data_IF_806866646703
#
_entry.id   IF_806866646703
#
_cell.length_a   1.000
_cell.length_b   1.000
_cell.length_c   1.000
_cell.angle_alpha   90.00
_cell.angle_beta   90.00
_cell.angle_gamma   90.00
#
_symmetry.space_group_name_H-M   'P 1'
#
loop_
_entity.id
_entity.type
_entity.pdbx_description
1 polymer ?
#
# COMPACT_ATOMS: atom_id res chain seq x y z
N UNK A 1 -3.14 13.07 4.77
CA UNK A 1 -3.54 11.33 4.19
C UNK A 1 -3.52 11.86 2.84
N UNK A 2 -4.97 12.49 2.30
CA UNK A 2 -5.60 13.10 1.18
C UNK A 2 -4.17 13.64 0.05
N UNK A 3 -4.16 14.82 0.62
CA UNK A 3 -3.39 15.96 0.06
C UNK A 3 -1.69 14.86 -0.25
N UNK A 4 -1.45 14.16 0.58
CA UNK A 4 0.07 13.53 0.44
C UNK A 4 -0.39 12.10 -0.75
N UNK A 5 -1.99 11.80 -0.87
CA UNK A 5 -1.92 10.48 -1.96
C UNK A 5 -2.05 11.29 -3.05
N UNK A 6 -2.70 12.43 -2.93
CA UNK A 6 -2.90 13.64 -4.23
C UNK A 6 -1.68 14.09 -4.82
N UNK A 7 -0.50 14.11 -4.04
CA UNK A 7 0.89 14.32 -4.32
C UNK A 7 1.36 13.47 -5.00
N UNK A 8 1.72 11.86 -4.19
CA UNK A 8 2.17 11.03 -4.81
C UNK A 8 1.60 10.27 -5.65
N UNK A 9 0.39 10.50 -5.92
CA UNK A 9 -0.26 9.91 -7.30
C UNK A 9 0.19 11.23 -8.47
N UNK A 10 0.31 12.07 -8.11
CA UNK A 10 0.74 12.97 -9.35
C UNK A 10 2.27 12.93 -9.56
N UNK A 11 3.01 12.61 -8.68
CA UNK A 11 4.85 12.31 -8.63
C UNK A 11 4.94 11.14 -9.45
N UNK A 12 4.08 10.30 -9.11
CA UNK A 12 3.94 9.00 -9.99
C UNK A 12 3.80 9.25 -11.07
N UNK A 13 2.71 9.93 -12.00
CA UNK A 13 2.34 10.59 -13.41
C UNK A 13 3.46 11.01 -13.65
N UNK A 14 4.39 12.15 -12.96
CA UNK A 14 5.62 12.29 -13.91
C UNK A 14 6.74 11.97 -14.01
N UNK A 15 7.03 10.60 -12.54
CA UNK A 15 7.65 9.90 -12.86
C UNK A 15 7.65 8.78 -14.51
N UNK A 16 6.28 8.37 -14.42
CA UNK A 16 6.37 7.69 -15.49
C UNK A 16 6.42 8.62 -17.01
N UNK A 17 5.54 9.74 -17.15
CA UNK A 17 6.08 10.68 -18.35
C UNK A 17 7.26 11.04 -18.69
N UNK A 18 8.50 11.05 -17.55
CA UNK A 18 9.95 11.38 -17.57
C UNK A 18 10.41 9.63 -17.88
N UNK A 19 10.06 8.56 -17.75
CA UNK A 19 10.39 7.52 -17.86
C UNK A 19 10.91 7.56 -19.29
N UNK A 20 11.98 7.14 -19.59
CA UNK A 20 12.67 6.91 -21.10
C UNK A 20 12.57 5.70 -21.71
N UNK A 21 11.49 4.75 -21.03
CA UNK A 21 11.25 3.50 -20.92
C UNK A 21 9.71 4.00 -22.63
N UNK A 22 9.59 2.81 -22.96
CA UNK A 22 8.55 2.98 -24.39
C UNK A 22 7.55 1.85 -23.21
N UNK A 23 6.29 2.32 -22.72
CA UNK A 23 5.71 1.81 -22.78
C UNK A 23 4.83 0.63 -22.83
N UNK A 24 5.38 -0.64 -22.87
CA UNK A 24 4.55 -2.00 -23.40
C UNK A 24 3.90 -2.57 -22.51
N UNK A 25 2.80 -3.42 -22.85
CA UNK A 25 1.89 -4.19 -22.11
C UNK A 25 2.53 -5.15 -21.61
N UNK A 26 2.44 -5.52 -20.14
CA UNK A 26 3.07 -6.51 -19.82
C UNK A 26 2.18 -8.22 -20.08
N UNK A 27 2.89 -8.82 -20.36
CA UNK A 27 2.55 -10.18 -20.73
C UNK A 27 3.11 -11.42 -19.46
N UNK A 28 3.37 -11.47 -18.82
CA UNK A 28 4.28 -11.95 -17.32
C UNK A 28 4.18 -11.66 -16.55
N UNK A 29 3.24 -11.48 -15.27
CA UNK A 29 3.06 -10.90 -14.08
C UNK A 29 4.13 -11.63 -13.06
N UNK A 30 4.33 -12.70 -13.45
CA UNK A 30 6.12 -12.93 -12.17
C UNK A 30 7.01 -12.03 -12.29
N UNK A 31 7.10 -11.27 -13.56
CA UNK A 31 8.45 -10.61 -13.92
C UNK A 31 7.99 -9.05 -13.09
N UNK A 32 6.95 -8.86 -12.79
CA UNK A 32 6.62 -7.66 -11.62
C UNK A 32 6.87 -7.57 -10.18
N UNK A 33 8.14 -7.38 -10.18
CA UNK A 33 9.34 -7.84 -8.81
C UNK A 33 9.90 -6.72 -8.52
N UNK A 34 9.46 -5.57 -8.70
CA UNK A 34 9.87 -4.22 -7.79
C UNK A 34 8.91 -3.42 -8.37
N UNK A 35 9.42 -1.68 -7.77
CA UNK A 35 8.15 -0.74 -7.81
C UNK A 35 8.34 -0.38 -8.67
N UNK A 36 9.37 -0.17 -9.70
CA UNK A 36 9.20 0.45 -11.41
C UNK A 36 8.67 0.01 -12.00
N UNK A 37 8.84 -1.95 -11.59
CA UNK A 37 8.04 -2.67 -12.44
C UNK A 37 6.58 -2.72 -12.48
N UNK A 38 6.31 -2.59 -10.82
CA UNK A 38 4.60 -2.54 -10.46
C UNK A 38 3.66 -1.03 -11.25
N UNK A 39 5.13 0.17 -11.19
CA UNK A 39 4.51 1.19 -11.88
C UNK A 39 4.21 1.24 -13.15
N UNK A 40 5.40 0.58 -14.14
CA UNK A 40 5.08 0.17 -15.72
C UNK A 40 4.09 -0.55 -16.34
N UNK A 41 4.05 -1.62 -15.30
CA UNK A 41 3.00 -2.84 -15.87
C UNK A 41 1.43 -1.93 -15.29
N UNK A 42 1.27 -1.08 -14.40
CA UNK A 42 -0.03 -0.62 -14.02
C UNK A 42 0.10 0.24 -15.04
N UNK A 43 0.56 0.82 -16.09
CA UNK A 43 0.53 2.57 -16.61
C UNK A 43 0.33 1.60 -18.07
N UNK A 44 0.78 0.34 -18.20
CA UNK A 44 1.03 0.53 -19.90
C UNK A 44 0.32 -0.94 -20.31
N UNK A 45 -0.64 -1.83 -19.22
CA UNK A 45 -1.34 -3.21 -19.58
C UNK A 45 -2.47 -2.82 -19.27
N UNK A 46 -3.65 -2.91 -20.23
CA UNK A 46 -5.24 -2.81 -20.21
C UNK A 46 -5.52 -3.60 -19.23
N UNK A 47 -5.44 -4.93 -19.36
CA UNK A 47 -6.19 -5.79 -18.75
C UNK A 47 -6.03 -5.48 -16.54
N UNK A 48 -4.56 -5.09 -16.35
CA UNK A 48 -4.05 -4.30 -14.66
C UNK A 48 -5.36 -3.17 -14.38
N UNK A 49 -5.49 -2.35 -15.61
CA UNK A 49 -6.56 -1.53 -15.58
C UNK A 49 -7.66 -1.60 -14.99
N UNK A 50 -7.83 -2.81 -15.42
CA UNK A 50 -9.34 -3.56 -15.30
C UNK A 50 -9.98 -4.31 -14.63
N UNK A 51 -8.55 -4.80 -13.77
CA UNK A 51 -8.40 -5.27 -12.76
C UNK A 51 -8.83 -4.60 -11.36
N UNK A 52 -8.14 -3.20 -11.34
CA UNK A 52 -8.87 -1.88 -10.67
C UNK A 52 -10.11 -1.64 -10.42
N UNK A 53 -11.21 -2.17 -11.17
CA UNK A 53 -12.44 -1.60 -11.34
C UNK A 53 -13.09 -1.27 -10.21
N UNK A 54 -12.48 -2.54 -9.02
CA UNK A 54 -13.00 -2.33 -7.80
C UNK A 54 -12.90 -0.94 -7.25
N UNK A 55 -12.32 -0.50 -6.99
CA UNK A 55 -11.63 0.99 -6.31
C UNK A 55 -12.80 1.80 -6.58
N UNK A 56 -13.44 1.82 -7.68
CA UNK A 56 -14.70 2.93 -8.41
C UNK A 56 -16.27 2.28 -7.63
N UNK A 57 -15.69 0.69 -7.41
CA UNK A 57 -17.32 0.40 -6.97
C UNK A 57 -17.93 0.75 -5.92
N UNK A 58 -17.44 1.83 -5.07
CA UNK A 58 -17.89 2.10 -3.93
C UNK A 58 -19.00 2.91 -3.52
N UNK A 59 -19.53 3.22 -2.90
CA UNK A 59 -20.41 4.24 -2.47
C UNK A 59 -19.75 5.44 -2.53
N UNK A 60 -20.22 7.08 -3.65
CA UNK A 60 -19.02 8.28 -3.79
C UNK A 60 -20.04 9.19 -2.59
N UNK A 61 -19.06 9.58 -1.88
CA UNK A 61 -19.10 10.61 -0.74
C UNK A 61 -18.12 12.02 -1.14
N UNK A 62 -18.83 13.37 -0.65
CA UNK A 62 -18.71 14.41 -0.63
C UNK A 62 -17.27 14.36 0.33
N UNK A 63 -16.45 15.26 -0.37
CA UNK A 63 -15.23 15.15 0.74
C UNK A 63 -15.22 16.12 2.07
N UNK A 64 -16.31 16.79 2.11
CA UNK A 64 -16.44 17.40 3.50
C UNK A 64 -17.27 16.59 4.49
N UNK A 65 -18.06 15.56 3.87
CA UNK A 65 -18.73 14.88 4.54
C UNK A 65 -17.72 13.56 4.91
N UNK A 66 -16.59 13.12 4.40
CA UNK A 66 -15.46 12.29 4.34
C UNK A 66 -14.95 12.68 6.04
N UNK A 67 -14.14 13.72 5.76
CA UNK A 67 -13.28 14.86 6.30
C UNK A 67 -14.24 14.96 7.81
N UNK A 68 -15.62 15.48 8.47
CA UNK A 68 -16.18 15.56 9.19
C UNK A 68 -16.56 13.92 10.02
N UNK A 69 -16.50 13.22 9.23
CA UNK A 69 -16.65 12.05 9.85
C UNK A 69 -15.47 11.24 10.59
N UNK A 70 -14.44 11.79 10.25
CA UNK A 70 -13.45 11.56 11.72
C UNK A 70 -13.84 12.03 12.79
N UNK A 71 -13.75 10.85 13.53
CA UNK A 71 -13.92 11.06 15.00
C UNK A 71 -12.34 11.51 15.42
N UNK A 72 -12.10 12.38 16.39
CA UNK A 72 -10.45 13.36 17.00
C UNK A 72 -9.89 12.00 17.28
N UNK A 73 -8.69 12.25 15.81
CA UNK A 73 -7.60 11.26 15.61
C UNK A 73 -7.58 10.87 17.33
N UNK A 74 -6.90 9.54 17.50
CA UNK A 74 -6.29 8.71 18.64
C UNK A 74 -5.21 9.64 18.75
N UNK A 75 -5.01 9.83 20.34
CA UNK A 75 -3.75 11.26 20.45
C UNK A 75 -2.36 11.12 19.77
N UNK A 76 -2.18 9.50 19.88
CA UNK A 76 -1.25 9.34 19.20
C UNK A 76 -1.27 7.70 18.60
N UNK A 77 -0.26 7.43 17.15
CA UNK A 77 -0.32 6.55 16.07
C UNK A 77 -0.52 5.04 17.39
N UNK A 78 0.67 5.04 18.51
CA UNK A 78 0.70 4.08 19.09
C UNK A 78 -0.34 3.45 20.22
N UNK A 79 -0.94 5.04 20.47
CA UNK A 79 -1.89 4.43 21.30
C UNK A 79 -3.33 3.97 20.38
N UNK A 80 -3.55 4.17 19.20
CA UNK A 80 -4.57 3.70 18.31
C UNK A 80 -3.84 2.18 18.16
N UNK A 81 -2.80 1.81 18.09
CA UNK A 81 -1.76 0.65 17.73
C UNK A 81 -2.38 -0.51 18.81
N UNK A 82 -2.08 0.05 20.08
CA UNK A 82 -2.30 -0.92 21.25
C UNK A 82 -3.63 -1.12 21.39
N UNK A 83 -4.62 0.21 20.98
CA UNK A 83 -6.12 -0.72 21.16
C UNK A 83 -6.68 -1.60 20.42
N UNK A 84 -6.36 -1.25 19.27
CA UNK A 84 -5.89 -2.38 18.02
C UNK A 84 -5.62 -3.66 18.59
N UNK A 85 -4.70 -4.17 19.41
CA UNK A 85 -4.04 -5.35 19.69
C UNK A 85 -2.75 -5.01 19.20
N UNK A 86 -2.55 -4.67 19.17
CA UNK A 86 -0.76 -4.68 18.19
C UNK A 86 -0.06 -3.79 19.27
N UNK A 87 1.31 -4.30 18.84
CA UNK A 87 2.42 -4.16 19.51
C UNK A 87 3.24 -3.01 18.42
N UNK A 88 3.71 -1.64 18.45
CA UNK A 88 4.50 -1.17 17.93
C UNK A 88 5.95 -0.84 17.91
N UNK A 89 7.00 -1.54 17.35
CA UNK A 89 8.56 -2.18 17.92
C UNK A 89 8.74 -0.78 16.70
N UNK A 90 10.23 -0.36 17.45
CA UNK A 90 10.56 0.53 16.61
C UNK A 90 12.41 0.66 17.10
N UNK A 91 13.24 0.53 16.40
CA UNK A 91 15.34 1.47 16.52
C UNK A 91 15.41 2.21 15.52
N UNK A 92 16.50 3.22 16.78
CA UNK A 92 17.55 3.65 15.91
C UNK A 92 18.18 3.70 15.19
N UNK A 93 18.19 3.85 14.03
CA UNK A 93 19.47 3.21 12.89
C UNK A 93 20.45 4.15 12.87
N UNK A 94 20.34 5.39 13.29
CA UNK A 94 20.97 6.81 13.06
C UNK A 94 22.54 6.40 12.84
N UNK A 95 23.02 6.39 11.48
CA UNK A 95 24.15 6.72 11.78
C UNK A 95 25.14 7.68 12.05
N UNK A 96 26.61 8.02 12.81
CA UNK A 96 27.12 9.15 12.89
C UNK A 96 26.94 10.44 12.10
N UNK A 97 27.45 9.91 11.02
CA UNK A 97 27.48 10.97 9.99
C UNK A 97 26.19 11.79 9.44
N UNK A 98 24.80 11.06 9.89
CA UNK A 98 23.27 11.51 9.50
C UNK A 98 23.30 12.49 11.07
N UNK A 99 23.36 11.84 12.32
CA UNK A 99 23.45 12.20 13.26
C UNK A 99 23.95 13.70 13.66
N UNK A 100 25.31 13.97 12.75
CA UNK A 100 26.09 15.20 12.80
C UNK A 100 25.57 16.34 12.13
N UNK A 101 24.47 16.10 11.05
CA UNK A 101 23.71 17.30 10.02
C UNK A 101 21.81 17.21 10.77
N UNK A 102 22.14 16.55 12.35
CA UNK A 102 20.59 17.06 13.22
C UNK A 102 19.46 15.59 12.40
N UNK A 103 19.46 14.67 11.99
CA UNK A 103 19.11 14.06 11.31
C UNK A 103 18.91 12.94 11.75
N UNK A 104 17.36 11.84 12.49
CA UNK A 104 17.07 10.68 12.66
C UNK A 104 16.92 9.37 11.57
N UNK A 105 17.63 8.23 11.89
CA UNK A 105 16.67 7.18 10.91
C UNK A 105 15.91 6.24 11.92
N UNK A 106 14.85 5.72 11.75
CA UNK A 106 14.32 5.11 12.54
C UNK A 106 13.48 3.96 11.43
N UNK A 107 13.77 2.73 12.17
CA UNK A 107 12.92 1.25 11.40
C UNK A 107 12.28 0.43 12.39
N UNK A 108 11.13 1.01 11.96
CA UNK A 108 10.11 0.41 12.31
C UNK A 108 9.11 -1.09 11.96
N UNK A 109 8.48 -2.02 13.02
CA UNK A 109 7.70 -2.97 12.78
C UNK A 109 6.27 -2.86 13.61
N UNK A 110 5.76 -3.40 12.62
CA UNK A 110 4.52 -4.12 13.88
C UNK A 110 3.96 -5.36 13.57
N UNK A 111 4.47 -6.01 14.36
CA UNK A 111 3.64 -7.52 13.93
C UNK A 111 2.10 -8.06 14.15
N UNK A 112 1.86 -8.55 13.09
CA UNK A 112 0.54 -8.76 12.78
C UNK A 112 -0.19 -7.85 12.21
N UNK A 113 0.54 -7.36 11.95
CA UNK A 113 -0.43 -6.00 10.80
C UNK A 113 0.43 -7.00 9.56
N UNK A 114 -0.10 -6.28 7.86
CA UNK A 114 -0.60 -6.75 6.84
C UNK A 114 0.94 -6.74 5.91
N UNK A 115 2.17 -7.23 5.87
CA UNK A 115 3.46 -6.72 5.26
C UNK A 115 3.00 -6.77 3.93
N UNK A 116 3.55 -5.62 2.90
CA UNK A 116 3.62 -5.50 1.46
C UNK A 116 5.02 -5.56 1.01
N UNK A 117 5.11 -6.79 -0.25
CA UNK A 117 6.30 -6.81 -0.77
C UNK A 117 6.03 -6.40 -1.82
N UNK A 118 7.13 -5.70 -2.56
CA UNK A 118 7.25 -5.08 -4.03
C UNK A 118 7.46 -6.41 -4.64
N UNK A 119 7.73 -7.89 -4.45
CA UNK A 119 8.22 -8.86 -5.62
C UNK A 119 6.10 -9.70 -5.88
N UNK A 120 5.97 -9.55 -6.61
CA UNK A 120 4.41 -10.09 -6.85
C UNK A 120 4.59 -11.26 -6.33
N UNK A 121 5.40 -12.16 -7.23
CA UNK A 121 5.88 -13.73 -6.29
C UNK A 121 6.12 -14.20 -4.75
N UNK A 122 6.43 -13.01 -3.83
CA UNK A 122 6.07 -13.12 -2.65
C UNK A 122 5.02 -13.01 -1.36
N UNK A 123 4.01 -12.98 -2.34
CA UNK A 123 2.96 -12.38 -1.64
C UNK A 123 2.94 -13.13 0.09
N UNK A 124 2.72 -11.87 0.98
CA UNK A 124 2.17 -12.56 2.07
C UNK A 124 0.67 -12.61 2.39
N UNK A 125 0.36 -13.81 1.96
CA UNK A 125 -1.06 -14.66 2.06
C UNK A 125 -1.04 -15.29 3.54
N UNK A 126 -0.57 -15.69 3.91
CA UNK A 126 -0.32 -16.43 5.32
C UNK A 126 -0.74 -15.76 6.80
N UNK A 127 -0.78 -14.21 6.65
CA UNK A 127 -0.86 -14.34 8.16
C UNK A 127 -2.57 -13.64 8.57
N UNK A 128 -3.46 -13.89 9.58
CA UNK A 128 -4.26 -13.79 9.77
C UNK A 128 -5.11 -12.49 9.75
N UNK A 129 -4.65 -11.61 9.38
CA UNK A 129 -5.10 -9.79 9.46
C UNK A 129 -5.64 -9.88 8.32
N UNK A 130 -5.02 -10.62 7.03
CA UNK A 130 -5.94 -10.56 5.71
C UNK A 130 -7.15 -11.18 5.57
N UNK A 131 -7.07 -12.46 6.46
CA UNK A 131 -8.33 -13.04 6.08
C UNK A 131 -9.74 -12.64 6.93
N UNK A 132 -8.94 -12.21 8.52
CA UNK A 132 -9.94 -11.59 9.53
C UNK A 132 -10.50 -10.44 9.19
N UNK A 133 -9.83 -9.55 8.10
CA UNK A 133 -10.17 -8.25 7.99
C UNK A 133 -11.70 -8.31 6.68
N UNK A 134 -10.74 -9.19 6.24
CA UNK A 134 -12.03 -9.39 4.71
C UNK A 134 -13.18 -10.46 5.43
N UNK A 135 -13.42 -10.92 6.69
CA UNK A 135 -14.55 -11.49 7.18
C UNK A 135 -15.03 -10.15 7.86
N UNK A 136 -14.58 -9.47 8.95
CA UNK A 136 -15.18 -8.26 9.16
C UNK A 136 -15.71 -7.43 7.91
N UNK A 137 -15.56 -7.53 6.84
CA UNK A 137 -16.47 -7.17 5.59
C UNK A 137 -17.17 -8.21 4.92
N UNK A 138 -17.61 -9.05 5.82
CA UNK A 138 -18.72 -10.25 5.29
C UNK A 138 -18.37 -11.05 3.92
N UNK A 139 -16.58 -11.15 3.93
CA UNK A 139 -16.21 -11.75 2.83
C UNK A 139 -15.40 -13.11 3.35
N UNK A 140 -16.06 -14.08 3.14
CA UNK A 140 -15.07 -15.45 3.41
C UNK A 140 -13.85 -16.18 2.57
N UNK A 141 -12.91 -16.21 3.36
CA UNK A 141 -11.59 -16.21 2.20
C UNK A 141 -11.33 -17.81 2.88
N UNK A 142 -11.53 -18.25 1.78
CA UNK A 142 -11.08 -20.04 1.74
C UNK A 142 -9.57 -20.64 1.60
N UNK A 143 -9.19 -20.09 0.74
CA UNK A 143 -8.05 -20.46 -0.03
C UNK A 143 -6.96 -19.12 -0.82
N UNK A 144 -5.75 -19.15 -0.83
CA UNK A 144 -5.13 -17.71 -1.95
C UNK A 144 -5.90 -17.85 -3.20
N UNK A 145 -6.51 -18.61 -3.64
CA UNK A 145 -6.93 -18.36 -4.75
C UNK A 145 -8.45 -16.91 -4.90
N UNK A 146 -8.90 -16.74 -4.09
CA UNK A 146 -9.53 -16.14 -3.55
C UNK A 146 -9.31 -14.44 -3.53
N UNK A 147 -7.92 -14.37 -3.51
CA UNK A 147 -7.62 -12.71 -3.17
C UNK A 147 -7.15 -12.63 -4.61
N UNK A 148 -7.30 -11.46 -4.87
CA UNK A 148 -6.66 -10.78 -6.36
C UNK A 148 -5.50 -11.04 -6.65
N UNK A 149 -5.40 -11.46 -7.85
CA UNK A 149 -4.64 -12.29 -8.28
C UNK A 149 -3.36 -11.58 -9.57
N UNK A 150 -3.86 -10.07 -9.45
CA UNK A 150 -3.16 -9.02 -10.01
C UNK A 150 -1.72 -8.62 -9.09
N UNK A 151 -0.48 -8.29 -9.85
CA UNK A 151 0.23 -7.13 -9.27
C UNK A 151 -0.04 -5.88 -8.42
N UNK A 152 -0.09 -5.72 -6.88
CA UNK A 152 -0.81 -4.45 -5.90
C UNK A 152 -0.11 -3.31 -7.09
N UNK A 153 -1.13 -2.53 -7.27
CA UNK A 153 -1.17 -1.21 -7.68
C UNK A 153 -0.44 -0.31 -6.60
N UNK A 154 1.12 -0.38 -6.57
CA UNK A 154 1.72 0.29 -5.67
C UNK A 154 2.34 1.68 -6.32
N UNK A 155 2.68 2.80 -5.89
CA UNK A 155 2.95 3.98 -6.67
C UNK A 155 4.18 4.01 -7.51
#
# INVERSE_FOLDING_TARGET
ALLLAMEEAMLTRVLLNRSPQTLVPWTDMTTVNDLRAHMLAHASTPSLREALAFLDAGPVRAFGDYVASFDRAPASLHGALAAAGFEALWVDVTTPDVAEVGLHVVRSLVPGMQPLDNDHTHRYLGGHRVRDVARRFGRDIHDASAYHAAPHPFP
#
